data_IF_525692188917
#
_entry.id   IF_525692188917
#
_cell.length_a   1.000
_cell.length_b   1.000
_cell.length_c   1.000
_cell.angle_alpha   90.00
_cell.angle_beta   90.00
_cell.angle_gamma   90.00
#
_symmetry.space_group_name_H-M   'P 1'
#
loop_
_entity.id
_entity.type
_entity.pdbx_description
1 polymer ?
#
# COMPACT_ATOMS: atom_id res chain seq x y z
N UNK A 1 -28.59 -2.53 -10.64
CA UNK A 1 -27.30 -3.11 -10.58
C UNK A 1 -26.69 -2.93 -9.18
N UNK A 2 -25.92 -3.58 -8.38
CA UNK A 2 -25.18 -3.76 -7.36
C UNK A 2 -24.52 -2.04 -7.05
N UNK A 3 -24.83 -1.30 -6.30
CA UNK A 3 -24.05 -0.17 -6.08
C UNK A 3 -22.46 -0.55 -6.30
N UNK A 4 -21.70 -0.62 -6.57
CA UNK A 4 -20.20 -0.44 -5.89
C UNK A 4 -19.88 0.49 -4.57
N UNK A 5 -18.78 -0.44 -3.59
CA UNK A 5 -18.80 0.67 -2.44
C UNK A 5 -18.00 1.48 -2.71
N UNK A 6 -17.50 2.06 -1.87
CA UNK A 6 -16.65 3.86 -2.11
C UNK A 6 -15.05 2.45 -1.17
N UNK A 7 -13.76 2.29 -1.41
CA UNK A 7 -13.02 1.79 -0.98
C UNK A 7 -11.86 2.56 -0.64
N UNK A 8 -11.16 2.95 1.31
CA UNK A 8 -10.38 4.08 0.97
C UNK A 8 -9.34 2.60 1.58
N UNK A 9 -8.05 2.85 1.19
CA UNK A 9 -6.72 1.93 1.96
C UNK A 9 -6.14 2.72 2.11
N UNK A 10 -5.85 2.54 4.08
CA UNK A 10 -4.77 3.63 4.40
C UNK A 10 -3.58 2.22 5.04
N UNK A 11 -2.47 2.85 4.38
CA UNK A 11 -1.08 2.10 4.92
C UNK A 11 -0.34 3.09 5.37
N UNK A 12 0.00 2.64 6.65
CA UNK A 12 0.87 3.45 7.56
C UNK A 12 2.23 3.02 6.89
N UNK A 13 2.90 3.30 7.36
CA UNK A 13 4.44 3.27 7.59
C UNK A 13 5.33 3.01 8.13
N UNK A 14 6.02 2.38 8.48
CA UNK A 14 7.04 1.88 9.35
C UNK A 14 6.54 1.82 11.12
N UNK A 15 5.27 1.24 10.92
CA UNK A 15 4.34 1.44 11.97
C UNK A 15 4.24 -0.28 12.19
N UNK A 16 4.99 -0.80 13.73
CA UNK A 16 4.38 -1.80 14.82
C UNK A 16 3.44 -2.25 14.97
N UNK A 17 2.79 -3.59 15.12
CA UNK A 17 1.60 -3.84 15.18
C UNK A 17 1.29 -3.31 16.54
N UNK A 18 2.56 -3.35 17.86
CA UNK A 18 2.06 -3.00 19.29
C UNK A 18 1.61 -1.78 19.19
N UNK A 19 2.04 0.09 17.92
CA UNK A 19 1.84 0.90 18.54
C UNK A 19 0.59 1.79 18.48
N UNK A 20 -0.42 0.93 18.87
CA UNK A 20 -2.19 1.29 18.66
C UNK A 20 -2.27 1.00 19.64
N UNK A 21 -3.37 1.33 20.62
CA UNK A 21 -4.45 1.20 22.10
C UNK A 21 -5.23 -0.11 21.50
N UNK A 22 -5.86 -0.70 20.28
CA UNK A 22 -6.34 -1.24 20.15
C UNK A 22 -5.66 -2.89 20.26
N UNK A 23 -4.21 -2.94 20.50
CA UNK A 23 -2.77 -3.43 20.06
C UNK A 23 -2.39 -3.48 21.23
N UNK A 24 -3.22 -3.30 22.76
CA UNK A 24 -2.81 -2.81 23.98
C UNK A 24 -1.68 -2.02 24.36
N UNK A 25 -1.22 -1.32 23.63
CA UNK A 25 -0.35 0.11 23.86
C UNK A 25 -1.22 0.50 24.91
N UNK A 26 -0.63 0.99 25.73
CA UNK A 26 -1.40 2.54 27.13
C UNK A 26 -0.72 3.52 26.83
N UNK A 27 -0.02 3.56 26.16
CA UNK A 27 0.82 5.49 25.73
C UNK A 27 0.61 5.71 25.18
N UNK A 28 0.01 5.01 23.64
CA UNK A 28 -0.54 5.58 22.35
C UNK A 28 -2.08 5.86 22.67
N UNK A 29 -1.78 7.34 22.62
CA UNK A 29 -4.06 7.60 22.20
C UNK A 29 -3.97 7.36 20.66
N UNK A 30 -4.60 6.53 20.10
CA UNK A 30 -5.62 6.18 18.90
C UNK A 30 -6.88 6.20 19.09
N UNK A 31 -7.58 7.03 19.20
CA UNK A 31 -8.91 6.36 19.22
C UNK A 31 -9.67 6.32 18.31
N UNK A 32 -9.61 6.80 17.08
CA UNK A 32 -10.09 7.06 15.78
C UNK A 32 -10.09 5.41 15.37
N UNK A 33 -8.57 4.92 15.50
CA UNK A 33 -8.09 3.53 14.70
C UNK A 33 -9.02 2.18 16.21
N UNK A 34 -8.40 2.95 17.19
CA UNK A 34 -9.17 1.71 18.17
C UNK A 34 -10.78 1.43 18.07
N UNK A 35 -11.47 2.71 17.39
CA UNK A 35 -12.90 2.43 17.23
C UNK A 35 -13.00 1.96 15.94
N UNK A 36 -12.18 2.38 14.80
CA UNK A 36 -12.32 1.00 13.82
C UNK A 36 -12.21 -0.45 14.09
N UNK A 37 -10.98 -0.48 15.10
CA UNK A 37 -10.87 -2.05 15.11
C UNK A 37 -11.92 -2.07 16.02
N UNK A 38 -12.70 -1.83 17.11
CA UNK A 38 -14.17 -1.97 17.77
C UNK A 38 -15.31 -2.22 16.97
N UNK A 39 -15.62 -1.42 16.01
CA UNK A 39 -17.12 -1.63 15.04
C UNK A 39 -16.55 -2.20 13.69
N UNK A 40 -15.35 -3.13 13.21
CA UNK A 40 -14.59 -3.28 12.31
C UNK A 40 -14.18 -4.70 12.68
N UNK A 41 -13.60 -5.56 11.86
CA UNK A 41 -12.54 -6.49 12.07
C UNK A 41 -11.17 -6.53 11.86
N UNK A 42 -10.91 -7.04 13.07
CA UNK A 42 -9.32 -7.45 12.81
C UNK A 42 -8.51 -8.03 12.68
N UNK A 43 -7.56 -8.34 12.21
CA UNK A 43 -6.78 -9.16 11.53
C UNK A 43 -5.70 -9.55 12.51
N UNK A 44 -5.33 -10.09 13.49
CA UNK A 44 -4.16 -10.34 14.18
C UNK A 44 -3.17 -10.76 13.67
N UNK A 45 -3.44 -12.26 13.16
CA UNK A 45 -2.09 -12.56 12.39
C UNK A 45 -2.09 -12.22 10.79
N UNK A 46 -2.22 -11.16 10.57
CA UNK A 46 -2.12 -10.52 9.03
C UNK A 46 -0.41 -10.35 9.17
N UNK A 47 0.29 -10.58 7.99
CA UNK A 47 1.62 -10.35 7.79
C UNK A 47 2.30 -9.90 6.65
N UNK A 48 3.23 -8.98 6.71
CA UNK A 48 3.98 -8.78 5.63
C UNK A 48 4.85 -9.77 4.99
N UNK A 49 5.16 -9.78 3.56
CA UNK A 49 5.60 -10.56 3.14
C UNK A 49 7.14 -10.22 3.07
N UNK A 50 7.61 -9.32 3.46
CA UNK A 50 9.20 -8.92 3.60
C UNK A 50 8.61 -7.36 4.51
N UNK A 51 9.57 -7.19 5.77
CA UNK A 51 9.64 -6.08 6.54
C UNK A 51 10.05 -4.73 5.96
N UNK A 52 10.13 -4.87 4.50
CA UNK A 52 10.44 -3.46 4.30
C UNK A 52 9.46 -2.63 3.08
N UNK A 53 9.74 -1.38 3.36
CA UNK A 53 8.69 -0.40 2.35
C UNK A 53 8.22 -0.89 1.64
N UNK A 54 9.61 -0.89 0.53
CA UNK A 54 9.02 -0.97 -1.08
C UNK A 54 8.78 -2.60 -1.44
N UNK A 55 9.20 -3.92 -1.12
CA UNK A 55 9.05 -4.46 -1.38
C UNK A 55 7.46 -5.40 -0.64
N UNK A 56 7.19 -4.73 0.69
CA UNK A 56 5.79 -4.70 1.09
C UNK A 56 4.62 -4.09 0.47
N UNK A 57 5.08 -3.21 -0.06
CA UNK A 57 3.89 -1.91 -1.08
C UNK A 57 4.05 -2.73 -2.53
N UNK A 58 4.61 -3.22 -3.05
CA UNK A 58 4.90 -3.93 -4.44
C UNK A 58 4.00 -5.08 -4.36
N UNK A 59 4.49 -5.64 -2.77
CA UNK A 59 3.30 -7.31 -2.72
C UNK A 59 1.74 -6.97 -2.47
N UNK A 60 1.56 -5.92 -1.85
CA UNK A 60 0.24 -4.86 -1.60
C UNK A 60 -0.28 -4.98 -2.54
N UNK A 61 0.33 -4.40 -3.53
CA UNK A 61 -0.29 -3.85 -4.84
C UNK A 61 -0.61 -5.35 -5.79
N UNK A 62 0.46 -6.32 -5.77
CA UNK A 62 0.51 -7.29 -6.71
C UNK A 62 -0.32 -8.34 -6.53
N UNK A 63 -0.04 -8.68 -4.92
CA UNK A 63 -0.48 -9.96 -4.78
C UNK A 63 0.07 -11.01 -4.46
N UNK A 64 1.51 -10.91 -4.75
CA UNK A 64 2.66 -11.50 -5.03
C UNK A 64 3.84 -11.44 -4.06
N UNK A 65 4.48 -12.37 -3.70
CA UNK A 65 5.59 -12.23 -3.06
C UNK A 65 7.00 -11.73 -3.86
N UNK A 66 7.97 -11.39 -3.15
CA UNK A 66 9.44 -10.78 -3.71
C UNK A 66 10.12 -11.12 -4.37
N UNK A 67 10.01 -12.55 -4.69
CA UNK A 67 10.44 -13.83 -5.28
C UNK A 67 9.83 -14.17 -7.00
N UNK A 68 8.30 -12.96 -6.74
CA UNK A 68 7.47 -13.17 -7.87
C UNK A 68 7.39 -11.42 -8.75
N UNK A 69 7.18 -10.75 -7.63
CA UNK A 69 7.29 -9.50 -8.17
C UNK A 69 8.84 -8.67 -8.36
N UNK A 70 9.94 -9.49 -8.21
CA UNK A 70 11.40 -9.04 -8.41
C UNK A 70 11.67 -7.63 -6.91
N UNK A 71 10.99 -7.29 -6.70
CA UNK A 71 11.13 -5.72 -5.63
C UNK A 71 11.61 -6.64 -4.27
N UNK A 72 13.27 -6.80 -3.92
CA UNK A 72 13.68 -7.64 -3.13
C UNK A 72 14.15 -6.82 -1.81
N UNK A 73 14.32 -5.74 -1.94
CA UNK A 73 14.88 -5.04 -0.61
C UNK A 73 14.14 -3.42 -1.20
N UNK A 74 15.12 -2.65 -0.30
CA UNK A 74 14.55 -1.02 0.04
C UNK A 74 15.28 -0.73 -1.14
N UNK A 75 14.52 0.29 -1.79
CA UNK A 75 14.75 1.27 -3.27
C UNK A 75 15.40 2.08 -2.81
N UNK A 76 16.07 2.52 -3.39
CA UNK A 76 17.21 4.33 -3.27
C UNK A 76 16.28 5.11 -3.88
N UNK A 77 15.56 6.26 -3.62
CA UNK A 77 15.15 7.38 -4.27
C UNK A 77 15.91 8.28 -4.30
N UNK A 78 17.09 8.97 -3.77
CA UNK A 78 18.55 9.32 -3.82
C UNK A 78 19.65 9.18 -5.48
N UNK A 79 18.93 7.65 -6.41
CA UNK A 79 19.61 7.39 -7.50
C UNK A 79 18.82 7.68 -8.38
N UNK A 80 18.99 8.66 -9.67
CA UNK A 80 17.55 9.14 -10.44
C UNK A 80 17.89 7.96 -11.05
N UNK A 81 19.00 6.80 -11.59
CA UNK A 81 18.27 5.71 -12.51
C UNK A 81 17.38 4.50 -12.17
N UNK A 82 17.53 4.56 -10.43
CA UNK A 82 16.54 3.38 -9.87
C UNK A 82 15.16 4.28 -10.00
N UNK A 83 15.36 5.32 -9.43
CA UNK A 83 14.24 6.51 -9.17
C UNK A 83 13.09 6.50 -10.25
N UNK A 84 13.92 6.56 -11.84
CA UNK A 84 12.91 6.62 -12.91
C UNK A 84 12.49 5.23 -13.69
N UNK A 85 12.93 4.00 -12.96
CA UNK A 85 12.54 2.91 -12.92
C UNK A 85 11.20 2.48 -12.52
N UNK A 86 10.16 1.89 -13.54
CA UNK A 86 8.94 1.22 -12.97
C UNK A 86 9.02 -0.28 -12.88
N UNK A 87 9.26 -0.21 -11.31
CA UNK A 87 9.88 -1.63 -10.88
C UNK A 87 8.49 -2.78 -10.98
N UNK A 88 7.02 -1.94 -11.34
CA UNK A 88 6.00 -2.85 -11.38
C UNK A 88 5.96 -2.77 -12.90
N UNK A 89 6.43 -2.54 -13.80
CA UNK A 89 6.20 -2.56 -15.29
C UNK A 89 5.90 -4.20 -15.96
N UNK A 90 4.63 -4.26 -16.61
CA UNK A 90 4.26 -5.30 -16.78
C UNK A 90 3.35 -6.08 -15.47
N UNK A 91 3.50 -5.76 -14.46
CA UNK A 91 2.46 -6.52 -12.81
C UNK A 91 1.17 -6.21 -13.01
N UNK A 92 0.19 -7.12 -13.03
CA UNK A 92 -1.09 -7.20 -12.66
C UNK A 92 -1.36 -6.61 -10.88
N UNK A 93 -1.86 -5.64 -11.19
CA UNK A 93 -2.29 -5.17 -9.77
C UNK A 93 -3.79 -4.88 -9.21
N UNK A 94 -4.14 -4.56 -7.94
CA UNK A 94 -5.67 -4.44 -7.86
C UNK A 94 -5.91 -3.31 -8.26
N UNK A 95 -5.25 -2.22 -7.94
CA UNK A 95 -5.54 -0.82 -8.79
C UNK A 95 -5.92 -1.26 -10.43
N UNK A 96 -5.45 -1.61 -11.45
CA UNK A 96 -5.76 -2.33 -12.05
C UNK A 96 -6.66 -3.22 -12.73
N UNK A 97 -7.32 -4.01 -11.72
CA UNK A 97 -8.62 -4.75 -11.61
C UNK A 97 -9.38 -3.78 -11.21
N UNK A 98 -9.87 -2.60 -10.28
CA UNK A 98 -10.24 -1.77 -10.13
C UNK A 98 -11.07 -0.81 -11.25
N UNK A 99 -9.51 -0.69 -11.47
CA UNK A 99 -9.97 0.15 -12.82
C UNK A 99 -11.28 -0.38 -14.08
N UNK A 100 -10.32 -1.45 -14.85
CA UNK A 100 -11.18 -3.02 -15.34
C UNK A 100 -12.62 -2.69 -15.11
N UNK A 101 -12.86 -2.29 -13.65
CA UNK A 101 -14.41 -3.01 -13.21
C UNK A 101 -14.51 -1.44 -12.91
N UNK A 102 -14.87 0.30 -13.68
CA UNK A 102 -14.57 0.60 -13.34
C UNK A 102 -14.91 1.92 -12.24
N UNK A 103 -13.52 1.49 -11.03
CA UNK A 103 -13.58 2.37 -10.03
C UNK A 103 -12.44 3.58 -10.91
N UNK A 104 -12.74 4.62 -10.08
CA UNK A 104 -11.33 5.68 -10.36
C UNK A 104 -10.58 5.33 -9.34
N UNK A 105 -9.72 5.24 -9.56
CA UNK A 105 -8.35 4.98 -7.84
C UNK A 105 -7.74 5.99 -8.10
N UNK A 106 -6.83 6.43 -6.74
CA UNK A 106 -6.39 7.80 -5.97
C UNK A 106 -5.05 7.28 -5.75
N UNK A 107 -4.33 8.09 -5.75
CA UNK A 107 -2.79 7.66 -4.62
C UNK A 107 -3.02 9.10 -4.20
N UNK A 108 -2.46 9.38 -2.87
CA UNK A 108 -2.10 9.93 -2.00
C UNK A 108 -1.23 9.60 -0.76
N UNK A 109 0.19 10.19 -1.01
CA UNK A 109 1.12 9.76 -0.17
C UNK A 109 2.18 8.48 -0.48
N UNK A 110 3.15 8.15 -0.15
CA UNK A 110 4.44 7.81 -0.38
C UNK A 110 4.26 6.42 -1.28
N UNK A 111 4.71 5.88 -2.79
CA UNK A 111 4.99 5.17 -3.78
C UNK A 111 5.63 4.33 -3.44
N UNK A 112 7.32 4.34 -3.30
CA UNK A 112 8.35 3.79 -2.81
C UNK A 112 8.61 2.86 -4.16
N UNK A 113 7.84 2.58 -5.28
CA UNK A 113 8.06 1.84 -6.13
C UNK A 113 8.79 2.08 -7.55
N UNK A 114 9.48 3.42 -7.69
CA UNK A 114 10.47 4.13 -8.51
C UNK A 114 9.13 4.93 -9.52
N UNK A 115 9.85 5.90 -10.54
CA UNK A 115 8.80 6.59 -11.00
C UNK A 115 7.90 7.23 -10.21
N UNK A 116 8.03 8.03 -9.22
CA UNK A 116 6.99 8.35 -8.50
C UNK A 116 6.14 9.69 -9.33
N UNK A 117 7.02 10.64 -9.95
CA UNK A 117 6.57 11.33 -10.72
C UNK A 117 5.91 11.14 -11.62
N UNK A 118 5.21 9.90 -11.99
CA UNK A 118 4.58 9.08 -13.14
C UNK A 118 3.46 8.79 -12.87
N UNK A 119 2.14 9.01 -12.94
CA UNK A 119 0.91 8.07 -12.96
C UNK A 119 1.30 6.80 -13.39
N UNK A 120 0.84 5.67 -12.23
CA UNK A 120 0.87 4.67 -12.31
C UNK A 120 -0.35 3.58 -12.60
N UNK A 121 -0.05 2.70 -13.53
CA UNK A 121 -1.17 1.43 -14.15
C UNK A 121 -2.33 1.56 -13.21
N UNK A 122 -3.49 1.69 -13.38
CA UNK A 122 -4.78 1.86 -12.51
C UNK A 122 -5.28 2.91 -12.12
N UNK A 123 -4.23 3.90 -12.08
CA UNK A 123 -3.99 5.08 -10.84
C UNK A 123 -5.14 6.03 -12.36
N UNK A 124 -5.60 6.99 -12.20
CA UNK A 124 -6.34 7.89 -12.23
C UNK A 124 -6.10 9.17 -11.62
N UNK A 125 -6.10 9.62 -10.10
CA UNK A 125 -5.59 11.17 -9.60
C UNK A 125 -4.34 10.11 -9.00
N UNK A 126 -3.05 11.15 -9.29
CA UNK A 126 -1.78 10.61 -8.39
C UNK A 126 -1.18 11.87 -7.85
N UNK A 127 -1.22 11.70 -6.25
CA UNK A 127 -0.28 12.86 -5.37
C UNK A 127 0.80 11.65 -4.87
N UNK A 128 1.81 11.72 -5.29
CA UNK A 128 2.79 10.61 -4.92
C UNK A 128 4.22 11.76 -4.57
N UNK A 129 4.71 11.21 -3.44
CA UNK A 129 6.43 11.69 -3.06
C UNK A 129 7.07 10.66 -2.50
#
# INVERSE_FOLDING_TARGET
MKKQPNIVFIISDDQGYWSLGCSGNKEIISPNIDRLAQEGMRFENFFCTSPVCSPARASLLTGTIPSQHGVHDWLRDDDEKQSALEYLAGQYSYTKALAENGYCCALSGKWHMGAAGKVQQGFTHWFSH
#
